data_IF_078281593366
#
_entry.id   IF_078281593366
#
_cell.length_a   1.000
_cell.length_b   1.000
_cell.length_c   1.000
_cell.angle_alpha   90.00
_cell.angle_beta   90.00
_cell.angle_gamma   90.00
#
_symmetry.space_group_name_H-M   'P 1'
#
loop_
_entity.id
_entity.type
_entity.pdbx_description
1 polymer ?
#
# COMPACT_ATOMS: atom_id res chain seq x y z
N UNK A 1 -11.08 -25.40 5.20
CA UNK A 1 -11.68 -24.45 5.18
C UNK A 1 -11.48 -23.40 3.73
N UNK A 2 -12.28 -23.21 2.76
CA UNK A 2 -12.30 -23.15 1.49
C UNK A 2 -11.99 -22.03 1.07
N UNK A 3 -11.57 -21.60 0.39
CA UNK A 3 -10.87 -19.84 -0.20
C UNK A 3 -11.77 -20.07 -1.69
N UNK A 4 -12.86 -18.78 -1.33
CA UNK A 4 -13.86 -18.65 -2.49
C UNK A 4 -13.32 -18.02 -3.54
N UNK A 5 -12.17 -17.66 -3.68
CA UNK A 5 -11.65 -16.83 -4.29
C UNK A 5 -12.50 -15.15 -4.62
N UNK A 6 -13.51 -15.17 -3.54
CA UNK A 6 -13.76 -13.63 -3.99
C UNK A 6 -13.31 -12.65 -2.80
N UNK A 7 -12.55 -13.44 -2.04
CA UNK A 7 -12.03 -12.40 -0.73
C UNK A 7 -10.79 -11.20 -1.71
N UNK A 8 -11.66 -10.18 -1.95
CA UNK A 8 -10.68 -9.28 -2.38
C UNK A 8 -8.96 -9.47 -2.30
N UNK A 9 -7.73 -10.11 -2.95
CA UNK A 9 -6.30 -9.89 -2.03
C UNK A 9 -6.21 -8.56 -2.14
N UNK A 10 -6.26 -8.05 -0.49
CA UNK A 10 -6.00 -6.73 -0.68
C UNK A 10 -4.03 -6.72 -0.42
N UNK A 11 -4.14 -5.95 -1.63
CA UNK A 11 -2.32 -6.13 -1.93
C UNK A 11 -2.06 -4.52 -1.11
N UNK A 12 -0.75 -4.27 -0.24
CA UNK A 12 -0.10 -3.39 0.53
C UNK A 12 0.98 -3.21 0.09
N UNK A 13 1.53 -2.10 0.28
CA UNK A 13 2.72 -1.35 0.77
C UNK A 13 3.30 -1.03 1.76
N UNK A 14 3.83 -1.36 2.57
CA UNK A 14 4.23 -0.81 3.94
C UNK A 14 5.54 -0.16 4.08
N UNK A 15 5.62 1.11 5.14
CA UNK A 15 6.87 1.86 5.72
C UNK A 15 7.49 1.23 6.76
N UNK A 16 8.52 2.03 6.99
CA UNK A 16 9.15 1.29 8.23
C UNK A 16 8.44 1.32 9.14
N UNK A 17 7.24 2.23 9.51
CA UNK A 17 6.53 2.43 10.90
C UNK A 17 5.46 1.55 10.61
N UNK A 18 5.17 0.95 9.91
CA UNK A 18 4.17 -0.27 9.56
C UNK A 18 3.51 0.41 9.07
N UNK A 19 3.04 1.79 8.40
CA UNK A 19 1.50 2.25 7.86
C UNK A 19 1.66 1.53 6.49
N UNK A 20 0.60 0.46 6.19
CA UNK A 20 -0.36 0.33 5.15
C UNK A 20 -0.39 1.28 4.05
N UNK A 21 0.20 1.29 3.00
CA UNK A 21 -0.37 2.06 1.73
C UNK A 21 -1.13 0.73 0.83
N UNK A 22 -2.88 1.32 0.80
CA UNK A 22 -3.56 0.36 -0.15
C UNK A 22 -4.75 1.24 -0.43
N UNK A 23 -4.48 0.20 -2.10
CA UNK A 23 -5.33 1.44 -3.04
C UNK A 23 -6.91 0.47 -2.92
N UNK A 24 -8.18 1.13 -2.99
CA UNK A 24 -9.34 0.75 -2.47
C UNK A 24 -10.12 1.46 -3.63
N UNK A 25 -11.70 1.26 -3.26
CA UNK A 25 -12.55 2.00 -4.18
C UNK A 25 -12.16 3.68 -3.81
N UNK A 26 -12.15 4.00 -2.79
CA UNK A 26 -11.98 5.19 -2.06
C UNK A 26 -10.41 6.37 -2.92
N UNK A 27 -10.05 5.46 -3.27
CA UNK A 27 -8.42 5.52 -3.58
C UNK A 27 -6.89 4.74 -2.58
N UNK A 28 -6.36 5.41 -2.71
CA UNK A 28 -5.26 4.93 -1.70
C UNK A 28 -4.89 5.67 -0.13
N UNK A 29 -5.39 4.32 0.24
CA UNK A 29 -5.65 4.55 1.91
C UNK A 29 -4.01 4.19 2.52
N UNK A 30 -4.27 4.62 3.84
CA UNK A 30 -3.00 4.88 4.86
C UNK A 30 -3.36 4.34 6.41
N UNK A 31 -3.28 2.94 6.15
CA UNK A 31 -3.80 2.19 6.99
C UNK A 31 -2.60 1.66 8.14
N UNK A 32 -3.00 2.13 9.84
CA UNK A 32 -2.30 1.29 10.73
C UNK A 32 -2.35 0.26 11.35
N UNK A 33 -3.72 -0.70 10.86
CA UNK A 33 -4.47 -1.44 11.54
C UNK A 33 -5.58 -2.36 10.15
N UNK A 34 -5.33 -3.77 10.24
CA UNK A 34 -6.23 -4.16 9.63
C UNK A 34 -5.49 -5.64 8.65
N UNK A 35 -4.27 -5.23 8.94
CA UNK A 35 -3.16 -6.05 8.26
C UNK A 35 -2.24 -6.97 9.48
N UNK A 36 -2.26 -7.11 10.17
CA UNK A 36 -2.58 -7.94 11.11
C UNK A 36 -1.69 -9.62 11.41
N UNK A 37 -2.32 -10.28 10.20
CA UNK A 37 -2.82 -11.42 9.46
C UNK A 37 -1.98 -11.42 8.28
N UNK A 38 -1.43 -10.16 7.91
CA UNK A 38 -0.94 -10.55 6.50
C UNK A 38 0.17 -11.42 6.22
N UNK A 39 0.68 -11.50 4.85
CA UNK A 39 2.11 -11.84 4.91
C UNK A 39 3.03 -11.03 4.50
N UNK A 40 4.20 -10.26 5.26
CA UNK A 40 4.94 -9.48 4.40
C UNK A 40 6.40 -9.86 4.00
N UNK A 41 6.64 -9.35 3.13
CA UNK A 41 7.78 -9.72 2.25
C UNK A 41 8.70 -8.61 1.52
N UNK A 42 10.10 -8.81 2.57
CA UNK A 42 11.15 -7.44 2.45
C UNK A 42 11.40 -7.37 0.94
N UNK A 43 11.17 -6.33 0.56
CA UNK A 43 11.61 -5.70 -0.98
C UNK A 43 13.05 -5.17 -0.88
N UNK A 44 13.58 -4.92 0.18
CA UNK A 44 14.85 -4.63 0.61
C UNK A 44 15.62 -5.59 1.27
N UNK A 45 17.09 -5.83 1.11
CA UNK A 45 17.96 -5.95 2.11
C UNK A 45 18.09 -5.29 3.52
N UNK A 46 17.89 -5.60 4.56
CA UNK A 46 18.37 -5.58 5.87
C UNK A 46 19.78 -4.14 5.66
N UNK A 47 20.68 -4.44 5.11
CA UNK A 47 22.21 -3.53 4.30
C UNK A 47 21.47 -2.34 4.17
N UNK A 48 20.66 -1.96 3.28
CA UNK A 48 20.35 -0.90 2.67
C UNK A 48 19.50 0.23 3.42
N UNK A 49 19.98 0.63 4.51
CA UNK A 49 18.98 1.50 5.51
C UNK A 49 18.69 3.00 4.98
N UNK A 50 19.70 3.34 4.01
CA UNK A 50 19.44 4.63 3.36
C UNK A 50 18.22 4.75 2.03
N UNK A 51 18.04 3.57 1.61
CA UNK A 51 16.86 3.60 1.04
C UNK A 51 15.82 3.09 1.28
N UNK A 52 15.86 2.74 2.45
CA UNK A 52 14.37 2.75 3.48
C UNK A 52 14.19 4.40 3.91
N UNK A 53 14.77 5.18 4.62
CA UNK A 53 14.00 6.51 4.54
C UNK A 53 13.59 7.27 3.10
N UNK A 54 14.31 6.94 2.12
CA UNK A 54 13.81 7.24 0.62
C UNK A 54 12.61 6.55 0.59
N UNK A 55 12.44 5.45 0.65
CA UNK A 55 11.15 4.69 0.65
C UNK A 55 10.08 5.44 1.14
N UNK A 56 10.29 5.90 2.19
CA UNK A 56 8.98 5.84 3.48
C UNK A 56 8.49 7.78 2.76
N UNK A 57 9.82 8.52 2.23
CA UNK A 57 9.64 9.63 1.75
C UNK A 57 8.38 9.76 0.32
N UNK A 58 9.50 8.20 -0.49
CA UNK A 58 8.30 8.08 -1.72
C UNK A 58 6.67 7.48 -1.76
N UNK A 59 6.74 6.62 -0.58
CA UNK A 59 5.27 6.56 -0.47
C UNK A 59 4.30 7.21 0.20
N UNK A 60 4.59 8.13 1.52
CA UNK A 60 4.36 9.70 1.22
C UNK A 60 3.99 10.25 0.08
N UNK A 61 4.96 10.93 -0.83
CA UNK A 61 5.14 11.76 -1.51
C UNK A 61 3.95 11.22 -3.02
N UNK A 62 3.74 9.49 -3.08
CA UNK A 62 3.00 9.38 -3.91
C UNK A 62 1.86 8.71 -4.03
N UNK A 63 1.50 8.51 -2.40
CA UNK A 63 -0.08 8.21 -2.26
C UNK A 63 -0.87 9.84 -1.71
N UNK A 64 -0.39 10.95 -2.02
CA UNK A 64 -1.04 11.88 -2.05
C UNK A 64 -0.97 12.87 -3.42
N UNK A 65 -0.65 11.53 -4.69
CA UNK A 65 -1.32 12.03 -5.61
C UNK A 65 -2.43 12.05 -6.34
N UNK A 66 -2.78 12.91 -7.09
CA UNK A 66 -4.18 12.95 -7.62
C UNK A 66 -4.53 12.02 -8.69
N UNK A 67 -3.63 11.39 -9.16
CA UNK A 67 -3.98 9.92 -9.88
C UNK A 67 -4.98 9.11 -9.19
N UNK A 68 -4.71 9.15 -7.90
CA UNK A 68 -5.36 8.06 -7.13
C UNK A 68 -6.81 8.40 -6.70
N UNK A 69 -7.23 9.40 -7.03
CA UNK A 69 -9.01 10.61 -6.66
C UNK A 69 -9.29 9.63 -7.56
N UNK A 70 -11.00 9.00 -7.02
CA UNK A 70 -12.12 8.55 -8.12
C UNK A 70 -12.62 9.04 -8.95
N UNK A 71 -12.70 9.77 -9.05
CA UNK A 71 -12.83 10.75 -10.19
C UNK A 71 -12.02 11.16 -11.07
N UNK A 72 -10.28 10.39 -10.94
CA UNK A 72 -9.35 10.39 -12.51
C UNK A 72 -9.75 8.75 -12.95
N UNK A 73 -10.21 7.93 -12.11
CA UNK A 73 -10.81 7.10 -12.68
C UNK A 73 -11.85 7.01 -13.35
N UNK A 74 -12.91 7.49 -12.73
CA UNK A 74 -13.64 7.85 -13.94
C UNK A 74 -13.72 8.55 -15.19
N UNK A 75 -12.80 9.09 -15.52
CA UNK A 75 -12.52 10.41 -16.50
C UNK A 75 -11.57 9.53 -17.69
N UNK A 76 -10.66 8.41 -16.79
CA UNK A 76 -9.65 7.95 -17.84
C UNK A 76 -9.97 5.92 -18.03
N UNK A 77 -11.71 5.28 -17.17
CA UNK A 77 -11.41 4.38 -17.51
C UNK A 77 -13.04 4.01 -18.69
#
# INVERSE_FOLDING_TARGET
RDFDGTSDLHTGISDTKGVVYNYTQDGVQRDQSGWECCISVPLVRPDMFHLLDQWDQYLERFSDGPMWDPSYRNQHG
#
